data_IF_724065919937
#
_entry.id   IF_724065919937
#
_cell.length_a   1.000
_cell.length_b   1.000
_cell.length_c   1.000
_cell.angle_alpha   90.00
_cell.angle_beta   90.00
_cell.angle_gamma   90.00
#
_symmetry.space_group_name_H-M   'P 1'
#
loop_
_entity.id
_entity.type
_entity.pdbx_description
1 polymer ?
#
# COMPACT_ATOMS: atom_id res chain seq x y z
N UNK A 1 -5.93 -9.76 75.03
CA UNK A 1 -5.77 -10.79 76.46
C UNK A 1 -6.40 -11.18 74.60
N UNK A 2 -5.18 -12.23 73.86
CA UNK A 2 -3.98 -12.67 74.17
C UNK A 2 -2.93 -12.50 73.31
N UNK A 3 -2.00 -13.08 74.06
CA UNK A 3 -0.38 -12.23 73.78
C UNK A 3 0.13 -13.68 73.31
N UNK A 4 1.11 -13.65 72.12
CA UNK A 4 2.59 -13.85 71.52
C UNK A 4 3.28 -13.74 70.78
N UNK A 5 4.08 -13.08 71.19
CA UNK A 5 5.94 -13.78 71.12
C UNK A 5 6.12 -14.22 69.89
N UNK A 6 7.22 -14.17 68.62
CA UNK A 6 8.64 -13.97 69.22
C UNK A 6 8.69 -13.47 67.95
N UNK A 7 10.01 -12.87 67.88
CA UNK A 7 11.75 -13.09 68.45
C UNK A 7 12.70 -11.85 67.89
N UNK A 8 13.19 -11.87 69.23
CA UNK A 8 15.32 -11.73 69.22
C UNK A 8 15.59 -10.83 67.38
N UNK A 9 16.51 -9.81 68.35
CA UNK A 9 17.51 -9.14 67.15
C UNK A 9 18.58 -10.14 67.28
N UNK A 10 19.20 -10.27 66.29
CA UNK A 10 20.75 -10.38 65.87
C UNK A 10 21.32 -9.55 64.90
N UNK A 11 22.90 -9.75 65.24
CA UNK A 11 23.24 -8.39 64.30
C UNK A 11 23.53 -8.55 63.39
N UNK A 12 24.12 -7.38 62.82
CA UNK A 12 24.59 -7.05 60.94
C UNK A 12 25.76 -7.64 60.86
N UNK A 13 26.07 -8.16 59.77
CA UNK A 13 26.90 -8.47 58.96
C UNK A 13 26.92 -7.82 57.82
N UNK A 14 28.13 -6.87 57.33
CA UNK A 14 28.49 -6.10 56.07
C UNK A 14 28.93 -7.12 55.22
N UNK A 15 27.90 -7.21 53.67
CA UNK A 15 28.68 -7.40 52.99
C UNK A 15 29.03 -6.74 51.51
N UNK A 16 29.93 -6.12 51.10
CA UNK A 16 30.48 -5.58 50.42
C UNK A 16 29.98 -5.84 48.91
N UNK A 17 29.37 -5.19 48.17
CA UNK A 17 29.80 -5.00 46.55
C UNK A 17 29.34 -6.20 45.94
N UNK A 18 28.23 -6.17 44.97
CA UNK A 18 27.89 -7.03 44.09
C UNK A 18 26.93 -5.80 42.97
N UNK A 19 27.84 -6.48 41.87
CA UNK A 19 27.36 -6.08 40.12
C UNK A 19 25.91 -5.63 40.21
N UNK A 20 26.53 -4.05 39.32
CA UNK A 20 25.87 -4.07 37.20
C UNK A 20 24.37 -4.05 37.98
N UNK A 21 24.15 -2.61 37.69
CA UNK A 21 22.27 -1.97 37.38
C UNK A 21 21.96 -2.91 35.80
N UNK A 22 21.30 -3.62 35.55
CA UNK A 22 20.82 -4.15 35.12
C UNK A 22 20.96 -4.07 33.41
N UNK A 23 21.30 -4.99 32.25
CA UNK A 23 21.11 -4.68 31.00
C UNK A 23 19.85 -3.71 30.81
N UNK A 24 19.96 -3.31 30.02
CA UNK A 24 18.91 -1.92 29.18
C UNK A 24 18.88 -3.28 28.04
N UNK A 25 18.10 -3.80 28.50
CA UNK A 25 17.27 -4.87 27.22
C UNK A 25 16.71 -3.97 26.14
N UNK A 26 16.93 -3.67 25.31
CA UNK A 26 15.71 -3.40 23.81
C UNK A 26 14.89 -3.46 24.12
N UNK A 27 14.74 -1.77 24.41
CA UNK A 27 13.32 -1.20 23.62
C UNK A 27 13.91 -0.85 22.24
N UNK A 28 13.53 -1.75 21.32
CA UNK A 28 13.93 -1.04 19.56
C UNK A 28 12.48 -0.69 19.54
N UNK A 29 12.61 0.83 19.02
CA UNK A 29 11.18 1.61 19.00
C UNK A 29 10.63 0.69 18.09
N UNK A 30 9.13 0.03 17.98
CA UNK A 30 8.13 -0.56 17.18
C UNK A 30 8.16 -0.12 15.88
N UNK A 31 9.43 0.21 15.16
CA UNK A 31 9.23 0.78 13.78
C UNK A 31 7.63 0.40 12.81
N UNK A 32 7.03 1.29 12.80
CA UNK A 32 5.80 0.92 12.60
C UNK A 32 6.37 0.68 11.42
N UNK A 33 6.15 -0.51 10.47
CA UNK A 33 7.19 -0.48 9.01
C UNK A 33 5.96 0.08 8.07
N UNK A 34 5.90 1.19 8.05
CA UNK A 34 4.79 1.74 6.93
C UNK A 34 5.40 1.21 5.66
N UNK A 35 3.38 0.15 5.06
CA UNK A 35 3.98 -1.21 4.39
C UNK A 35 4.14 -0.14 2.90
N UNK A 36 5.79 -0.90 2.33
CA UNK A 36 6.63 0.09 1.88
C UNK A 36 5.83 0.29 0.25
N UNK A 37 4.49 -0.50 -0.24
CA UNK A 37 3.93 -0.89 -1.31
C UNK A 37 2.54 0.11 -1.64
N UNK A 38 2.31 0.69 -0.43
CA UNK A 38 1.23 1.08 0.02
C UNK A 38 1.74 2.58 -1.06
N UNK A 39 3.12 3.32 -1.57
CA UNK A 39 3.02 4.42 -2.13
C UNK A 39 2.69 4.11 -3.48
N UNK A 40 3.08 3.44 -3.54
CA UNK A 40 3.40 2.95 -5.32
C UNK A 40 1.47 2.20 -5.85
N UNK A 41 1.19 1.19 -5.07
CA UNK A 41 -0.52 1.49 -4.78
C UNK A 41 -1.31 3.19 -5.14
N UNK A 42 -1.04 3.62 -4.46
CA UNK A 42 -1.41 4.59 -4.86
C UNK A 42 -1.37 5.88 -5.58
N UNK A 43 -0.03 5.59 -5.94
CA UNK A 43 0.20 5.91 -7.46
C UNK A 43 -0.42 5.59 -8.56
N UNK A 44 -0.66 3.90 -8.46
CA UNK A 44 -1.13 3.50 -9.46
C UNK A 44 -2.65 3.65 -10.02
N UNK A 45 -3.39 4.00 -8.48
CA UNK A 45 -4.79 4.51 -8.74
C UNK A 45 -5.23 5.41 -9.30
N UNK A 46 -3.95 6.73 -8.82
CA UNK A 46 -3.65 7.96 -9.25
C UNK A 46 -4.11 8.06 -11.04
N UNK A 47 -2.73 7.58 -11.67
CA UNK A 47 -2.57 7.33 -13.01
C UNK A 47 -3.50 6.65 -13.78
N UNK A 48 -4.17 5.75 -13.52
CA UNK A 48 -5.67 4.80 -13.54
C UNK A 48 -6.57 6.00 -13.88
N UNK A 49 -7.02 6.64 -12.51
CA UNK A 49 -7.86 7.72 -12.68
C UNK A 49 -7.77 8.78 -13.10
N UNK A 50 -7.04 8.55 -13.98
CA UNK A 50 -6.18 10.41 -14.92
C UNK A 50 -5.92 9.49 -16.35
N UNK A 51 -6.08 8.92 -17.03
CA UNK A 51 -5.74 7.88 -17.92
C UNK A 51 -7.88 7.44 -18.69
N UNK A 52 -7.93 7.02 -17.03
CA UNK A 52 -9.66 6.79 -17.50
C UNK A 52 -10.61 7.67 -17.59
N UNK A 53 -10.65 9.03 -17.83
CA UNK A 53 -11.05 10.11 -17.88
C UNK A 53 -11.56 10.15 -19.59
N UNK A 54 -10.86 9.46 -20.36
CA UNK A 54 -10.99 9.79 -21.96
C UNK A 54 -11.58 8.39 -22.12
N UNK A 55 -11.98 7.71 -21.39
CA UNK A 55 -12.83 6.04 -21.61
C UNK A 55 -13.91 5.89 -22.63
N UNK A 56 -14.36 5.73 -23.48
CA UNK A 56 -15.48 5.54 -24.51
C UNK A 56 -16.97 5.50 -23.67
N UNK A 57 -17.34 4.80 -22.60
CA UNK A 57 -18.27 4.79 -21.90
C UNK A 57 -18.07 5.93 -20.92
N UNK A 58 -17.43 6.80 -20.50
CA UNK A 58 -17.23 7.91 -19.74
C UNK A 58 -16.30 7.16 -18.53
N UNK A 59 -16.69 8.65 -17.92
CA UNK A 59 -15.10 8.74 -16.48
C UNK A 59 -16.47 7.98 -15.73
N UNK A 60 -17.17 7.72 -15.15
CA UNK A 60 -18.42 7.53 -14.38
C UNK A 60 -18.32 5.91 -14.24
N UNK A 61 -18.17 5.26 -15.42
CA UNK A 61 -18.35 4.28 -15.64
C UNK A 61 -17.08 3.20 -15.35
N UNK A 62 -15.68 3.78 -15.34
CA UNK A 62 -14.37 3.66 -15.34
C UNK A 62 -14.16 3.45 -14.11
N UNK A 63 -14.23 4.82 -13.01
CA UNK A 63 -13.98 4.90 -11.84
C UNK A 63 -14.58 4.00 -11.04
N UNK A 64 -15.72 3.53 -11.28
CA UNK A 64 -17.18 2.56 -10.33
C UNK A 64 -16.30 1.33 -10.91
N UNK A 65 -15.68 1.02 -11.93
CA UNK A 65 -14.65 -0.28 -11.64
C UNK A 65 -13.52 -0.21 -11.44
N UNK A 66 -12.91 0.42 -11.59
CA UNK A 66 -11.78 0.97 -11.41
C UNK A 66 -11.56 0.65 -9.67
N UNK A 67 -12.25 1.59 -8.84
CA UNK A 67 -12.94 1.29 -7.37
C UNK A 67 -13.48 -0.21 -6.66
N UNK A 68 -14.47 -0.93 -7.50
CA UNK A 68 -14.42 -2.12 -7.16
C UNK A 68 -13.65 -2.88 -7.38
N UNK A 69 -12.59 -2.81 -7.94
CA UNK A 69 -11.07 -3.78 -8.67
C UNK A 69 -10.49 -3.63 -7.43
N UNK A 70 -10.18 -2.43 -6.84
CA UNK A 70 -9.44 -1.63 -5.49
C UNK A 70 -9.71 -2.22 -4.32
N UNK A 71 -11.44 -2.25 -3.87
CA UNK A 71 -11.70 -2.67 -3.13
C UNK A 71 -11.80 -3.86 -2.92
N UNK A 72 -11.80 -4.94 -3.94
CA UNK A 72 -11.73 -6.47 -3.91
C UNK A 72 -10.72 -6.95 -3.30
N UNK A 73 -9.54 -6.42 -3.40
CA UNK A 73 -8.39 -6.65 -2.91
C UNK A 73 -7.88 -5.92 -1.77
N UNK A 74 -8.73 -5.19 -1.00
CA UNK A 74 -8.58 -4.43 -0.10
C UNK A 74 -7.81 -5.40 1.58
N UNK A 75 -7.87 -6.19 1.47
CA UNK A 75 -7.53 -7.29 2.67
C UNK A 75 -6.27 -8.05 2.18
N UNK A 76 -5.44 -8.28 0.82
CA UNK A 76 -4.64 -8.80 0.50
C UNK A 76 -3.22 -7.69 1.41
N UNK A 77 -2.73 -8.46 2.25
CA UNK A 77 -1.53 -7.75 3.16
C UNK A 77 0.02 -8.95 2.50
N UNK A 78 0.06 -9.76 1.75
CA UNK A 78 0.76 -10.39 0.87
C UNK A 78 1.18 -9.47 0.11
N UNK A 79 3.39 -9.27 0.46
CA UNK A 79 3.93 -8.37 0.01
C UNK A 79 4.27 -8.69 -2.19
N UNK A 80 4.09 -10.10 -2.18
CA UNK A 80 4.06 -10.67 -3.55
C UNK A 80 3.28 -10.54 -4.66
N UNK A 81 2.00 -10.97 -3.35
CA UNK A 81 0.13 -10.59 -4.16
C UNK A 81 0.29 -9.16 -4.67
N UNK A 82 0.51 -8.32 -3.50
CA UNK A 82 0.33 -6.69 -4.17
C UNK A 82 1.56 -5.93 -4.78
N UNK A 83 2.57 -7.02 -5.52
CA UNK A 83 3.46 -6.47 -6.72
C UNK A 83 2.60 -7.07 -7.99
N UNK A 84 2.12 -8.38 -7.98
CA UNK A 84 1.59 -8.79 -9.01
C UNK A 84 0.41 -8.08 -8.95
N UNK A 85 0.11 -7.59 -8.33
CA UNK A 85 -1.52 -7.05 -8.72
C UNK A 85 -1.25 -5.15 -8.77
N UNK A 86 0.13 -5.21 -8.74
CA UNK A 86 0.17 -3.70 -8.93
C UNK A 86 1.02 -4.10 -11.01
N UNK A 87 1.81 -4.74 -10.79
CA UNK A 87 1.78 -5.07 -12.56
C UNK A 87 0.59 -5.24 -13.21
N UNK A 88 -0.43 -5.75 -13.06
CA UNK A 88 -1.69 -6.01 -13.32
C UNK A 88 -2.09 -5.10 -14.17
N UNK A 89 -1.92 -3.79 -12.50
CA UNK A 89 -2.69 -2.49 -13.17
C UNK A 89 -1.49 -1.97 -13.99
N UNK A 90 -0.48 -1.63 -14.09
CA UNK A 90 0.56 -1.35 -15.48
C UNK A 90 -0.10 -1.99 -16.76
N UNK A 91 -0.25 -3.33 -16.48
CA UNK A 91 -0.57 -3.43 -17.63
C UNK A 91 -2.37 -2.73 -18.27
N UNK A 92 -2.56 -2.44 -17.82
CA UNK A 92 -4.07 -2.07 -18.03
C UNK A 92 -3.71 -0.29 -18.53
N UNK A 93 -2.65 -0.23 -17.55
CA UNK A 93 -2.24 1.48 -18.09
C UNK A 93 -2.07 1.60 -19.48
N UNK A 94 -1.25 0.52 -19.98
CA UNK A 94 -0.31 0.75 -21.62
C UNK A 94 -1.98 -0.19 -22.80
N UNK A 95 -3.20 -0.65 -22.26
CA UNK A 95 -4.26 -0.54 -22.66
C UNK A 95 -4.84 0.73 -23.02
N UNK A 96 -4.78 1.17 -21.97
CA UNK A 96 -5.74 2.58 -21.97
C UNK A 96 -4.90 3.65 -22.99
N UNK A 97 -3.40 3.54 -23.00
CA UNK A 97 -2.44 4.30 -23.87
C UNK A 97 -2.98 3.97 -25.28
N UNK A 98 -2.82 2.48 -25.89
CA UNK A 98 -3.54 1.97 -26.69
C UNK A 98 -4.72 2.30 -27.42
N UNK A 99 -5.48 2.42 -26.37
CA UNK A 99 -6.71 2.52 -26.80
C UNK A 99 -7.07 4.43 -27.23
N UNK A 100 -5.95 4.95 -26.56
CA UNK A 100 -5.94 6.61 -26.71
C UNK A 100 -5.10 6.42 -28.33
N UNK A 101 -4.34 6.20 -28.59
CA UNK A 101 -3.70 6.15 -29.63
C UNK A 101 -4.60 5.70 -30.50
N UNK A 102 -5.15 4.79 -30.55
CA UNK A 102 -6.22 4.26 -31.80
C UNK A 102 -7.27 5.06 -32.01
N UNK A 103 -7.82 5.79 -30.64
CA UNK A 103 -8.51 6.95 -31.22
C UNK A 103 -8.16 7.72 -32.34
N UNK A 104 -7.21 8.10 -31.74
CA UNK A 104 -6.28 9.68 -32.09
C UNK A 104 -6.40 9.19 -33.46
N UNK A 105 -5.66 7.91 -33.95
CA UNK A 105 -4.92 7.54 -35.42
C UNK A 105 -6.39 7.24 -36.16
N UNK A 106 -7.13 6.69 -35.43
CA UNK A 106 -8.82 6.95 -36.60
C UNK A 106 -9.60 8.22 -36.82
N UNK A 107 -9.14 9.31 -35.99
CA UNK A 107 -10.23 10.22 -35.80
C UNK A 107 -8.77 11.36 -37.25
N UNK A 108 -7.29 11.13 -36.99
CA UNK A 108 -6.86 11.22 -38.41
C UNK A 108 -7.11 11.11 -39.26
N UNK A 109 -7.17 9.83 -39.84
CA UNK A 109 -7.21 9.35 -40.88
C UNK A 109 -8.53 9.27 -41.37
N UNK A 110 -10.04 9.44 -40.56
CA UNK A 110 -11.14 9.95 -41.56
C UNK A 110 -10.72 11.50 -42.02
N UNK A 111 -10.19 12.43 -41.11
CA UNK A 111 -10.12 13.68 -42.19
C UNK A 111 -8.68 14.28 -43.12
N UNK A 112 -7.77 12.78 -43.11
CA UNK A 112 -6.92 13.14 -44.66
C UNK A 112 -7.54 12.00 -45.58
N UNK A 113 -7.87 11.23 -45.18
CA UNK A 113 -8.29 10.15 -46.02
C UNK A 113 -9.57 9.52 -47.08
N UNK A 114 -10.41 9.87 -46.28
CA UNK A 114 -11.89 9.69 -46.72
C UNK A 114 -12.51 10.34 -48.08
N UNK A 115 -11.73 11.56 -47.82
CA UNK A 115 -11.78 12.70 -48.89
C UNK A 115 -11.78 12.76 -50.02
N UNK A 116 -10.35 11.20 -50.36
CA UNK A 116 -9.70 11.16 -51.41
C UNK A 116 -10.37 9.79 -52.04
N UNK A 117 -11.14 9.20 -51.92
CA UNK A 117 -11.65 8.04 -52.47
C UNK A 117 -12.69 8.16 -53.27
N UNK A 118 -13.70 9.40 -53.68
CA UNK A 118 -14.73 9.37 -54.48
C UNK A 118 -14.06 9.41 -56.08
N UNK A 119 -14.43 8.31 -56.95
CA UNK A 119 -14.12 8.70 -58.17
C UNK A 119 -15.13 9.51 -58.62
#
# INVERSE_FOLDING_TARGET
MVPGSVDLGVPGVGCSQAAHVGGRGCAQPLMTMANPLRGEVVRLYKNLLFLGREYPKGESYFRERLKRAFLKNKDVRDPEKIKELIGRGEFVIKELEALYFLRKYRAMKQRYYEDKESP
#
